data_IF_517236959185
#
_entry.id   IF_517236959185
#
_cell.length_a   1.000
_cell.length_b   1.000
_cell.length_c   1.000
_cell.angle_alpha   90.00
_cell.angle_beta   90.00
_cell.angle_gamma   90.00
#
_symmetry.space_group_name_H-M   'P 1'
#
loop_
_entity.id
_entity.type
_entity.pdbx_description
1 polymer ?
#
# COMPACT_ATOMS: atom_id res chain seq x y z
N UNK A 1 0.64 -0.53 -33.61
CA UNK A 1 0.78 0.77 -34.21
C UNK A 1 1.29 1.97 -34.21
N UNK A 2 1.92 2.98 -33.74
CA UNK A 2 2.31 4.14 -33.27
C UNK A 2 1.16 4.75 -33.41
N UNK A 3 0.18 4.84 -32.31
CA UNK A 3 -1.18 6.10 -32.18
C UNK A 3 -0.81 6.88 -32.98
N UNK A 4 -2.10 7.77 -33.70
CA UNK A 4 -2.11 8.98 -34.54
C UNK A 4 -1.70 10.30 -33.27
N UNK A 5 -0.99 10.73 -33.37
CA UNK A 5 -0.65 11.88 -32.49
C UNK A 5 -0.94 13.26 -33.07
N UNK A 6 -1.34 14.46 -32.68
CA UNK A 6 -1.36 15.69 -32.90
C UNK A 6 -0.47 16.54 -32.29
N UNK A 7 0.09 17.92 -32.90
CA UNK A 7 0.75 18.41 -32.92
C UNK A 7 0.23 19.73 -32.27
N UNK A 8 -0.03 20.16 -31.19
CA UNK A 8 0.20 21.71 -30.52
C UNK A 8 1.44 22.57 -30.84
N UNK A 9 0.79 23.62 -30.92
CA UNK A 9 1.92 24.87 -30.92
C UNK A 9 1.71 26.11 -29.97
N UNK A 10 2.13 26.08 -28.88
CA UNK A 10 1.61 26.69 -27.24
C UNK A 10 2.35 27.62 -27.59
N UNK A 11 1.99 28.99 -27.75
CA UNK A 11 2.67 30.44 -27.92
C UNK A 11 1.76 31.47 -26.87
N UNK A 12 2.83 32.19 -26.31
CA UNK A 12 1.61 33.52 -26.08
C UNK A 12 1.48 34.46 -27.18
N UNK A 13 0.11 35.18 -27.40
CA UNK A 13 0.08 36.23 -28.52
C UNK A 13 0.87 37.32 -27.96
N UNK A 14 1.74 37.59 -28.80
CA UNK A 14 2.73 39.09 -28.80
C UNK A 14 4.07 38.55 -27.85
N UNK A 15 4.38 37.54 -27.20
CA UNK A 15 5.60 37.21 -26.46
C UNK A 15 6.98 36.93 -27.09
N UNK A 16 7.75 37.32 -27.21
CA UNK A 16 8.74 37.04 -27.72
C UNK A 16 9.79 35.36 -26.68
N UNK A 17 8.94 35.26 -26.09
CA UNK A 17 9.04 33.12 -25.66
C UNK A 17 8.90 32.51 -26.65
N UNK A 18 9.91 31.53 -26.91
CA UNK A 18 9.68 31.01 -27.93
C UNK A 18 8.44 29.91 -27.70
N UNK A 19 7.76 29.49 -28.69
CA UNK A 19 6.96 28.21 -28.85
C UNK A 19 6.89 27.19 -28.22
N UNK A 20 6.53 26.33 -27.45
CA UNK A 20 7.12 25.01 -26.91
C UNK A 20 5.89 23.90 -27.76
N UNK A 21 6.33 23.17 -28.20
CA UNK A 21 6.10 21.85 -29.07
C UNK A 21 5.55 21.03 -28.70
N UNK A 22 4.10 20.26 -28.45
CA UNK A 22 3.27 19.83 -27.63
C UNK A 22 2.96 18.48 -28.53
N UNK A 23 2.96 17.24 -28.26
CA UNK A 23 2.85 15.97 -29.14
C UNK A 23 1.43 15.81 -27.87
N UNK A 24 0.12 15.19 -28.37
CA UNK A 24 -0.77 14.93 -27.77
C UNK A 24 -1.22 13.76 -28.39
N UNK A 25 -1.93 12.50 -28.05
CA UNK A 25 -3.20 11.57 -28.34
C UNK A 25 -3.95 12.00 -29.37
N UNK A 26 -4.52 11.31 -30.35
CA UNK A 26 -5.26 12.04 -31.00
C UNK A 26 -6.95 11.83 -30.17
N UNK A 27 -7.64 13.39 -30.39
CA UNK A 27 -9.12 13.23 -29.30
C UNK A 27 -9.89 14.14 -29.84
N UNK A 28 -8.94 14.31 -31.11
CA UNK A 28 -10.26 15.10 -31.66
C UNK A 28 -10.00 16.73 -31.70
N UNK A 29 -10.70 17.31 -32.94
CA UNK A 29 -10.05 18.89 -32.93
C UNK A 29 -10.98 19.89 -31.66
N UNK A 30 -11.82 19.40 -31.07
CA UNK A 30 -12.56 20.19 -30.18
C UNK A 30 -11.64 19.87 -28.87
N UNK A 31 -11.48 18.38 -28.32
CA UNK A 31 -10.90 18.52 -27.24
C UNK A 31 -9.37 18.84 -27.18
N UNK A 32 -8.79 18.45 -28.41
CA UNK A 32 -7.49 18.83 -28.80
C UNK A 32 -7.06 20.20 -28.93
N UNK A 33 -7.98 21.35 -29.23
CA UNK A 33 -8.45 23.07 -28.42
C UNK A 33 -8.19 23.23 -26.87
N UNK A 34 -9.25 21.93 -26.25
CA UNK A 34 -9.34 22.26 -24.74
C UNK A 34 -7.97 22.02 -23.86
N UNK A 35 -7.30 21.15 -24.77
CA UNK A 35 -5.83 20.17 -24.14
C UNK A 35 -5.04 21.60 -24.50
N UNK A 36 -4.87 22.31 -25.64
CA UNK A 36 -4.16 23.56 -25.69
C UNK A 36 -3.92 24.69 -24.88
N UNK A 37 -5.48 24.54 -24.54
CA UNK A 37 -5.53 25.42 -23.27
C UNK A 37 -4.97 25.10 -21.80
N UNK A 38 -4.77 23.55 -21.42
CA UNK A 38 -4.49 23.05 -20.47
C UNK A 38 -2.59 23.32 -20.62
N UNK A 39 -2.10 22.85 -21.61
CA UNK A 39 -0.37 23.34 -21.82
C UNK A 39 -0.43 24.66 -21.96
N UNK A 40 -0.97 25.51 -22.54
CA UNK A 40 -0.62 27.23 -21.92
C UNK A 40 -1.10 27.49 -20.85
N UNK A 41 -1.62 27.32 -20.01
CA UNK A 41 -1.55 27.39 -18.71
C UNK A 41 -1.17 26.73 -17.86
N UNK A 42 -0.03 25.69 -18.05
CA UNK A 42 0.44 24.86 -17.65
C UNK A 42 2.24 25.73 -17.90
N UNK A 43 2.46 25.55 -19.07
CA UNK A 43 3.75 26.12 -19.67
C UNK A 43 4.07 27.83 -20.01
N UNK A 44 3.03 28.53 -19.78
CA UNK A 44 2.88 30.07 -20.03
C UNK A 44 1.92 30.34 -18.99
N UNK A 45 1.11 29.74 -17.88
CA UNK A 45 0.40 30.83 -17.03
C UNK A 45 -0.58 31.32 -17.52
N UNK A 46 -1.11 30.96 -18.70
CA UNK A 46 -2.74 31.42 -18.91
C UNK A 46 -3.75 31.35 -18.03
N UNK A 47 -4.69 32.12 -17.78
CA UNK A 47 -6.19 31.80 -16.96
C UNK A 47 -6.29 30.31 -18.19
N UNK A 48 -7.00 29.39 -17.46
CA UNK A 48 -7.92 28.32 -17.95
C UNK A 48 -8.98 28.02 -17.83
N UNK A 49 -9.94 27.91 -18.51
CA UNK A 49 -11.05 27.19 -18.78
C UNK A 49 -11.82 26.03 -18.25
N UNK A 50 -11.84 25.72 -17.26
CA UNK A 50 -12.20 24.53 -16.70
C UNK A 50 -13.20 24.02 -17.19
N UNK A 51 -14.39 24.84 -17.08
CA UNK A 51 -15.74 24.77 -17.84
C UNK A 51 -15.70 24.03 -19.44
N UNK A 52 -15.15 25.26 -19.90
CA UNK A 52 -14.97 24.79 -21.42
C UNK A 52 -14.48 23.57 -21.73
N UNK A 53 -13.92 23.33 -20.90
CA UNK A 53 -12.43 22.29 -20.92
C UNK A 53 -13.92 20.90 -20.62
N UNK A 54 -14.32 20.77 -19.37
CA UNK A 54 -15.23 19.96 -19.06
C UNK A 54 -15.88 19.50 -19.89
N UNK A 55 -17.12 20.65 -20.46
CA UNK A 55 -17.76 20.55 -21.51
C UNK A 55 -17.28 19.60 -23.10
N UNK A 56 -16.25 19.94 -22.80
CA UNK A 56 -15.56 19.66 -24.86
C UNK A 56 -15.28 17.71 -24.25
N UNK A 57 -14.71 17.94 -22.94
CA UNK A 57 -14.27 16.13 -22.38
C UNK A 57 -15.33 15.71 -22.47
N UNK A 58 -16.66 15.21 -22.13
CA UNK A 58 -18.31 15.39 -22.15
C UNK A 58 -18.82 14.89 -23.23
N UNK A 59 -18.57 16.07 -24.10
CA UNK A 59 -18.99 15.78 -25.41
C UNK A 59 -17.93 14.94 -26.48
N UNK A 60 -16.76 14.48 -25.74
CA UNK A 60 -15.54 13.90 -26.40
C UNK A 60 -15.80 12.28 -26.22
N UNK A 61 -16.29 12.06 -24.70
CA UNK A 61 -16.71 10.75 -24.29
C UNK A 61 -18.00 9.96 -24.78
N UNK A 62 -18.68 10.81 -25.39
CA UNK A 62 -20.02 10.85 -26.21
C UNK A 62 -19.35 10.19 -27.70
N UNK A 63 -18.53 10.69 -28.51
CA UNK A 63 -18.02 10.37 -29.60
C UNK A 63 -17.43 9.10 -29.41
N UNK A 64 -16.12 8.89 -28.30
CA UNK A 64 -15.91 7.20 -27.66
C UNK A 64 -16.51 6.31 -26.88
N UNK A 65 -17.63 6.52 -27.22
CA UNK A 65 -18.71 5.76 -26.38
C UNK A 65 -18.15 3.68 -26.52
N UNK A 66 -17.39 3.44 -25.60
CA UNK A 66 -17.29 1.81 -25.76
C UNK A 66 -15.79 1.87 -25.98
N UNK A 67 -15.15 2.62 -26.69
CA UNK A 67 -13.91 2.72 -27.11
C UNK A 67 -12.97 3.24 -25.86
N UNK A 68 -12.52 2.13 -25.36
CA UNK A 68 -11.32 1.80 -24.12
C UNK A 68 -10.29 2.39 -24.83
N UNK A 69 -9.24 2.84 -26.10
CA UNK A 69 -8.41 3.48 -26.76
C UNK A 69 -8.54 4.68 -26.76
N UNK A 70 -10.28 5.61 -26.89
CA UNK A 70 -10.21 6.72 -27.04
C UNK A 70 -10.23 7.15 -25.50
N UNK A 71 -10.85 6.40 -24.74
CA UNK A 71 -10.85 6.48 -23.34
C UNK A 71 -9.42 7.19 -22.53
N UNK A 72 -8.70 6.22 -22.81
CA UNK A 72 -7.09 6.25 -22.40
C UNK A 72 -6.18 7.24 -23.11
N UNK A 73 -6.69 7.70 -24.58
CA UNK A 73 -6.35 8.69 -25.85
C UNK A 73 -6.63 9.99 -24.52
N UNK A 74 -7.65 10.43 -24.37
CA UNK A 74 -7.77 11.26 -22.86
C UNK A 74 -7.05 11.91 -22.10
N UNK A 75 -6.86 10.55 -21.02
CA UNK A 75 -6.31 10.23 -19.84
C UNK A 75 -4.75 10.74 -20.15
N UNK A 76 -4.37 10.00 -21.26
CA UNK A 76 -2.73 9.94 -21.72
C UNK A 76 -2.39 11.43 -21.86
N UNK A 77 -3.27 12.40 -22.50
CA UNK A 77 -2.95 13.69 -22.46
C UNK A 77 -2.56 14.41 -21.31
N UNK A 78 -2.72 14.24 -20.03
CA UNK A 78 -2.65 14.54 -19.04
C UNK A 78 -1.23 14.66 -18.51
N UNK A 79 -0.71 13.01 -18.57
CA UNK A 79 0.84 12.22 -18.43
C UNK A 79 2.07 13.13 -18.52
N UNK A 80 2.17 14.49 -19.67
CA UNK A 80 3.18 14.96 -20.09
C UNK A 80 3.27 16.39 -18.98
N UNK A 81 1.52 16.63 -18.99
CA UNK A 81 1.93 17.88 -17.55
C UNK A 81 2.08 17.41 -16.23
N UNK A 82 1.69 16.22 -15.62
CA UNK A 82 1.59 15.93 -14.58
C UNK A 82 3.32 15.23 -14.74
N UNK A 83 4.20 14.63 -15.57
CA UNK A 83 6.00 14.37 -15.54
C UNK A 83 6.35 15.80 -15.21
N UNK A 84 6.40 16.42 -15.88
CA UNK A 84 6.81 18.05 -15.93
C UNK A 84 6.83 18.65 -14.45
N UNK A 85 6.00 18.04 -13.81
CA UNK A 85 5.59 19.01 -12.65
C UNK A 85 6.02 17.84 -11.32
N UNK A 86 6.33 16.78 -11.74
CA UNK A 86 7.00 15.68 -10.64
C UNK A 86 8.66 16.29 -11.14
N UNK A 87 9.07 16.38 -12.43
CA UNK A 87 10.23 16.77 -12.61
C UNK A 87 10.99 18.06 -11.99
N UNK A 88 9.68 18.85 -12.03
CA UNK A 88 10.18 20.06 -10.90
C UNK A 88 9.66 20.09 -9.44
N UNK A 89 10.06 19.32 -8.84
CA UNK A 89 9.50 18.85 -7.63
C UNK A 89 7.85 19.39 -7.15
N UNK A 90 7.21 19.89 -8.47
CA UNK A 90 5.73 20.74 -7.87
C UNK A 90 4.78 19.30 -7.19
N UNK A 91 5.72 18.36 -6.63
CA UNK A 91 4.44 17.35 -6.08
C UNK A 91 3.12 17.66 -5.83
N UNK A 92 2.81 18.99 -5.45
CA UNK A 92 1.61 19.26 -4.67
C UNK A 92 0.36 19.33 -5.72
N UNK A 93 0.76 20.47 -6.84
CA UNK A 93 -0.05 20.76 -7.94
C UNK A 93 0.12 19.41 -8.88
N UNK A 94 1.37 18.14 -9.08
CA UNK A 94 0.92 16.94 -10.01
C UNK A 94 -0.28 16.11 -8.81
N UNK A 95 -0.32 15.98 -7.78
CA UNK A 95 -1.47 15.80 -7.22
C UNK A 95 -2.80 16.16 -7.61
N UNK A 96 -2.73 17.58 -7.94
CA UNK A 96 -4.57 17.98 -7.90
C UNK A 96 -4.47 18.21 -9.66
N UNK A 97 -3.83 17.63 -10.45
CA UNK A 97 -3.55 17.50 -11.85
C UNK A 97 -5.57 15.95 -12.17
N UNK A 98 -5.00 14.82 -10.99
CA UNK A 98 -5.76 13.65 -11.37
C UNK A 98 -7.46 13.76 -11.23
N UNK A 99 -7.51 14.58 -9.69
CA UNK A 99 -8.84 14.86 -9.73
C UNK A 99 -10.12 15.74 -10.77
N UNK A 100 -8.85 16.55 -11.54
CA UNK A 100 -9.66 17.33 -12.91
C UNK A 100 -9.68 16.88 -13.75
N UNK A 101 -8.53 15.73 -13.76
CA UNK A 101 -9.37 14.55 -15.08
C UNK A 101 -10.21 14.15 -14.94
N UNK A 102 -10.41 13.51 -13.63
CA UNK A 102 -11.34 12.46 -14.02
C UNK A 102 -12.72 13.36 -13.96
N UNK A 103 -12.96 14.23 -13.24
CA UNK A 103 -14.20 14.77 -13.44
C UNK A 103 -15.12 15.10 -14.25
N UNK A 104 -14.94 14.91 -15.83
CA UNK A 104 -15.59 14.99 -16.88
C UNK A 104 -16.26 13.77 -16.96
N UNK A 105 -15.29 12.53 -16.06
CA UNK A 105 -15.58 11.32 -16.78
C UNK A 105 -17.04 10.70 -15.63
N UNK A 106 -16.73 11.06 -14.11
CA UNK A 106 -18.02 11.05 -13.36
C UNK A 106 -18.90 11.61 -13.73
N UNK A 107 -18.73 12.80 -14.38
CA UNK A 107 -20.27 13.52 -14.83
C UNK A 107 -20.74 13.11 -15.86
N UNK A 108 -20.05 12.30 -17.25
CA UNK A 108 -20.39 11.49 -17.99
C UNK A 108 -21.39 10.20 -17.46
N UNK A 109 -20.34 9.56 -16.69
CA UNK A 109 -20.91 8.41 -16.04
C UNK A 109 -22.34 8.26 -15.36
N UNK A 110 -22.30 9.51 -14.91
CA UNK A 110 -23.87 9.82 -14.04
C UNK A 110 -25.20 10.07 -15.02
N UNK A 111 -24.75 10.28 -16.16
CA UNK A 111 -25.61 10.50 -17.28
C UNK A 111 -25.59 9.17 -18.06
N UNK A 112 -24.67 7.99 -18.02
CA UNK A 112 -25.10 7.20 -18.53
C UNK A 112 -24.80 6.01 -17.90
N UNK A 113 -25.67 5.34 -17.02
CA UNK A 113 -25.43 4.73 -15.89
C UNK A 113 -25.14 3.13 -16.09
N UNK A 114 -24.89 2.61 -17.36
CA UNK A 114 -25.13 1.33 -17.82
C UNK A 114 -23.54 1.47 -18.92
N UNK A 115 -22.65 2.46 -18.51
CA UNK A 115 -21.96 2.38 -19.34
C UNK A 115 -20.50 2.75 -18.45
N UNK A 116 -18.92 2.71 -18.72
CA UNK A 116 -18.12 3.41 -18.12
C UNK A 116 -16.63 3.91 -18.76
N UNK A 117 -16.54 5.08 -18.11
CA UNK A 117 -14.93 5.03 -19.08
C UNK A 117 -13.83 4.55 -17.88
N UNK A 118 -13.03 3.92 -18.53
CA UNK A 118 -11.70 3.45 -17.67
C UNK A 118 -10.89 4.20 -16.47
N UNK A 119 -10.30 4.28 -15.91
CA UNK A 119 -9.91 4.93 -15.22
C UNK A 119 -9.25 4.49 -14.27
N UNK A 120 -8.33 3.42 -14.26
CA UNK A 120 -6.87 2.23 -13.78
C UNK A 120 -5.68 3.31 -13.49
N UNK A 121 -5.09 3.87 -14.57
CA UNK A 121 -4.22 4.22 -15.28
C UNK A 121 -4.20 6.07 -14.60
N UNK A 122 -5.53 6.67 -14.64
CA UNK A 122 -5.09 8.30 -13.67
C UNK A 122 -5.16 7.99 -12.45
N UNK A 123 -5.82 6.58 -11.77
CA UNK A 123 -6.02 6.41 -10.24
C UNK A 123 -4.84 5.91 -10.07
N UNK A 124 -3.71 5.31 -10.68
CA UNK A 124 -2.51 4.62 -10.75
C UNK A 124 -1.81 5.54 -10.14
N UNK A 125 -1.41 6.54 -11.41
CA UNK A 125 -0.22 7.92 -11.56
C UNK A 125 -0.96 9.03 -9.70
N UNK A 126 -2.01 8.85 -9.82
CA UNK A 126 -2.88 10.00 -8.84
C UNK A 126 -2.17 9.17 -7.40
N UNK A 127 -2.40 7.98 -7.06
CA UNK A 127 -1.70 7.13 -6.03
C UNK A 127 -0.53 6.76 -5.56
N UNK A 128 0.22 6.60 -6.46
CA UNK A 128 1.72 6.53 -6.40
C UNK A 128 2.21 8.12 -6.18
N UNK A 129 1.60 8.74 -6.88
CA UNK A 129 2.16 10.27 -6.53
C UNK A 129 1.90 10.28 -4.63
N UNK A 130 0.95 10.32 -4.40
CA UNK A 130 0.51 10.67 -3.18
C UNK A 130 1.24 9.93 -2.41
N UNK A 131 1.78 8.78 -2.50
CA UNK A 131 2.80 8.23 -1.70
C UNK A 131 4.12 8.48 -1.91
N UNK A 132 4.90 9.35 -2.56
CA UNK A 132 5.95 9.81 -3.08
C UNK A 132 5.69 10.72 -2.36
N UNK A 133 4.37 12.20 -1.91
CA UNK A 133 4.26 13.14 -1.19
C UNK A 133 4.25 12.77 0.55
N UNK A 134 4.02 11.33 0.62
CA UNK A 134 3.58 10.94 1.98
C UNK A 134 2.47 10.69 2.39
N UNK A 135 1.35 10.96 1.19
CA UNK A 135 0.24 10.61 1.90
C UNK A 135 -0.06 9.64 1.36
N UNK A 136 0.10 8.47 2.17
CA UNK A 136 -0.06 7.28 2.13
C UNK A 136 -1.30 6.68 2.17
N UNK A 137 -2.26 7.11 2.99
CA UNK A 137 -4.08 6.85 3.32
C UNK A 137 -4.31 6.99 1.49
N UNK A 138 -4.01 8.01 1.48
CA UNK A 138 -4.82 9.08 -0.09
C UNK A 138 -4.11 8.16 -1.37
N UNK A 139 -3.11 7.15 -0.91
CA UNK A 139 -2.38 7.11 -2.14
C UNK A 139 -2.29 4.96 -2.36
N UNK A 140 -2.70 4.72 -1.25
CA UNK A 140 -2.84 2.84 -0.89
C UNK A 140 -4.33 2.96 -1.50
N UNK A 141 -5.15 4.18 -1.11
CA UNK A 141 -6.83 3.86 -1.38
C UNK A 141 -7.18 4.24 -3.04
N UNK A 142 -6.44 5.03 -3.78
CA UNK A 142 -6.09 5.33 -5.09
C UNK A 142 -5.41 4.12 -6.22
N UNK A 143 -4.05 3.53 -5.23
CA UNK A 143 -3.61 2.17 -5.84
C UNK A 143 -4.52 1.22 -6.05
N UNK A 144 -5.54 1.07 -4.77
CA UNK A 144 -6.70 0.06 -4.87
C UNK A 144 -7.70 0.06 -5.40
N UNK A 145 -7.89 1.52 -6.09
CA UNK A 145 -9.12 1.46 -6.55
C UNK A 145 -8.79 1.91 -8.07
N UNK A 146 -7.59 2.49 -8.45
CA UNK A 146 -6.84 1.79 -9.81
C UNK A 146 -6.69 0.11 -10.22
N UNK A 147 -6.71 -1.00 -9.51
CA UNK A 147 -6.59 -2.19 -9.46
C UNK A 147 -8.55 -2.93 -9.59
N UNK A 148 -8.86 -2.24 -8.92
CA UNK A 148 -10.87 -2.20 -8.96
C UNK A 148 -11.23 -2.18 -10.44
N UNK A 149 -10.55 -1.05 -11.19
CA UNK A 149 -10.97 -0.63 -12.42
C UNK A 149 -10.43 -1.48 -13.44
N UNK A 150 -8.98 -1.99 -13.22
CA UNK A 150 -8.08 -2.92 -13.70
C UNK A 150 -9.10 -4.24 -13.97
N UNK A 151 -9.66 -5.09 -12.99
CA UNK A 151 -10.25 -6.16 -12.59
C UNK A 151 -11.70 -6.04 -13.36
N UNK A 152 -12.62 -4.44 -13.69
CA UNK A 152 -13.71 -4.65 -14.40
C UNK A 152 -13.27 -4.31 -15.75
N UNK A 153 -12.24 -3.93 -16.21
CA UNK A 153 -12.05 -3.96 -17.63
C UNK A 153 -11.55 -5.06 -18.29
N UNK A 154 -10.65 -6.04 -17.73
CA UNK A 154 -10.19 -7.13 -17.89
C UNK A 154 -11.00 -8.34 -17.55
N UNK A 155 -11.87 -8.10 -16.73
CA UNK A 155 -12.84 -9.10 -16.26
C UNK A 155 -11.49 -10.31 -15.66
N UNK A 156 -10.74 -10.20 -15.45
CA UNK A 156 -10.09 -10.76 -14.56
C UNK A 156 -9.57 -10.28 -12.88
N UNK A 157 -9.67 -11.31 -11.78
CA UNK A 157 -9.56 -11.40 -10.49
C UNK A 157 -8.54 -10.86 -10.02
N UNK A 158 -7.61 -10.92 -11.45
CA UNK A 158 -6.23 -10.48 -10.54
C UNK A 158 -5.24 -9.94 -11.43
N UNK A 159 -5.41 -8.94 -12.46
CA UNK A 159 -4.88 -8.65 -13.47
C UNK A 159 -3.32 -7.89 -13.67
N UNK A 160 -2.49 -8.85 -14.63
CA UNK A 160 -0.75 -8.14 -14.43
C UNK A 160 -0.67 -6.75 -14.42
N UNK A 161 -1.43 -6.02 -13.96
CA UNK A 161 -1.37 -4.18 -14.51
C UNK A 161 -0.88 -3.85 -13.50
N UNK A 162 -0.07 -2.33 -13.55
CA UNK A 162 1.28 -2.02 -12.45
C UNK A 162 0.18 -1.70 -10.80
N UNK A 163 -1.07 -1.49 -10.98
CA UNK A 163 -1.60 -1.28 -9.76
C UNK A 163 -1.30 -2.75 -8.81
N UNK A 164 -1.20 -3.85 -9.44
CA UNK A 164 -1.19 -5.06 -8.67
C UNK A 164 0.07 -5.45 -8.42
N UNK A 165 1.01 -5.04 -9.61
CA UNK A 165 2.39 -4.96 -9.50
C UNK A 165 3.14 -4.05 -8.57
N UNK A 166 2.29 -3.00 -7.99
CA UNK A 166 2.31 -2.57 -7.11
C UNK A 166 3.07 -2.87 -5.28
N UNK A 167 1.51 -3.76 -5.70
CA UNK A 167 1.11 -4.10 -4.23
C UNK A 167 2.00 -5.61 -4.16
N UNK A 168 2.13 -6.34 -4.94
CA UNK A 168 3.19 -7.62 -5.22
C UNK A 168 4.57 -7.10 -4.91
N UNK A 169 4.92 -6.21 -4.87
CA UNK A 169 6.52 -5.30 -4.50
C UNK A 169 7.11 -6.05 -6.09
N UNK A 170 6.46 -5.42 -7.55
CA UNK A 170 7.68 -5.75 -8.59
C UNK A 170 8.32 -5.53 -8.82
N UNK A 171 9.77 -4.71 -7.89
CA UNK A 171 11.00 -4.27 -8.33
C UNK A 171 11.63 -4.38 -9.77
N UNK A 172 11.13 -5.72 -10.52
CA UNK A 172 12.15 -5.87 -11.77
C UNK A 172 10.93 -5.55 -12.48
N UNK A 173 10.41 -5.56 -12.49
CA UNK A 173 8.98 -4.85 -13.52
C UNK A 173 9.33 -4.02 -14.63
N UNK A 174 10.24 -3.65 -15.41
CA UNK A 174 10.30 -1.72 -16.60
C UNK A 174 9.10 -1.73 -16.51
N UNK A 175 7.55 -2.09 -16.66
CA UNK A 175 6.57 -0.95 -16.67
C UNK A 175 5.86 -0.72 -15.09
N UNK A 176 6.63 -1.11 -14.05
CA UNK A 176 6.45 -0.24 -12.56
C UNK A 176 6.73 1.00 -12.81
N UNK A 177 6.14 1.72 -12.91
CA UNK A 177 6.41 3.38 -12.65
C UNK A 177 7.06 4.14 -11.89
N UNK A 178 6.28 3.55 -10.26
CA UNK A 178 6.83 4.11 -9.13
C UNK A 178 7.71 2.75 -8.64
N UNK A 179 8.71 2.03 -9.32
CA UNK A 179 9.79 0.94 -9.33
C UNK A 179 10.50 1.86 -8.18
N UNK A 180 11.27 3.17 -8.03
CA UNK A 180 11.69 3.39 -6.45
C UNK A 180 10.80 3.01 -5.09
N UNK A 181 9.40 3.25 -5.32
CA UNK A 181 9.23 3.05 -4.22
C UNK A 181 9.19 1.31 -3.99
N UNK A 182 8.33 0.49 -4.69
CA UNK A 182 8.22 -0.66 -4.99
C UNK A 182 9.80 -1.38 -4.49
N UNK A 183 10.78 -0.97 -5.13
CA UNK A 183 11.91 -1.70 -4.94
C UNK A 183 12.50 -1.24 -3.09
N UNK A 184 12.11 0.19 -2.52
CA UNK A 184 12.59 0.34 -1.47
C UNK A 184 11.90 -0.42 -0.63
N UNK A 185 10.50 -0.62 -0.64
CA UNK A 185 9.54 -1.24 0.42
C UNK A 185 10.28 -3.01 0.07
N UNK A 186 10.37 -3.31 -1.00
CA UNK A 186 11.02 -4.92 -1.23
C UNK A 186 12.08 -5.09 -0.80
N UNK A 187 13.22 -4.09 -0.90
CA UNK A 187 14.43 -4.36 0.06
C UNK A 187 14.39 -4.68 1.64
N UNK A 188 13.30 -3.12 2.13
CA UNK A 188 13.10 -3.51 3.69
C UNK A 188 12.20 -5.09 3.94
N UNK A 189 11.35 -5.59 3.30
CA UNK A 189 10.62 -7.26 3.31
C UNK A 189 12.03 -7.88 3.64
N UNK A 190 12.80 -7.48 2.73
CA UNK A 190 14.05 -8.58 2.32
C UNK A 190 14.84 -8.33 3.71
N UNK A 191 15.34 -7.29 4.22
CA UNK A 191 16.05 -7.05 5.42
C UNK A 191 14.90 -7.88 6.62
N UNK A 192 13.97 -7.77 6.74
CA UNK A 192 13.02 -8.49 7.75
C UNK A 192 13.41 -9.73 7.91
N UNK A 193 13.36 -9.93 6.38
CA UNK A 193 12.64 -11.93 6.08
C UNK A 193 14.66 -12.13 6.46
N UNK A 194 15.95 -11.37 6.70
CA UNK A 194 16.93 -12.11 7.03
C UNK A 194 17.19 -11.87 8.03
N UNK A 195 16.43 -11.04 8.79
CA UNK A 195 16.61 -11.53 10.39
C UNK A 195 15.69 -12.29 10.66
N UNK A 196 14.33 -12.60 10.31
CA UNK A 196 13.79 -13.45 10.87
C UNK A 196 14.73 -15.15 10.66
N UNK A 197 15.40 -15.35 9.27
CA UNK A 197 15.75 -16.09 8.59
C UNK A 197 17.02 -16.70 10.03
N UNK A 198 17.83 -15.39 10.17
CA UNK A 198 18.58 -15.72 11.40
C UNK A 198 18.32 -15.58 12.77
N UNK A 199 17.58 -14.86 13.12
CA UNK A 199 16.67 -15.38 14.86
C UNK A 199 15.93 -16.55 14.79
N UNK A 200 15.25 -16.58 13.67
CA UNK A 200 13.91 -17.99 14.03
C UNK A 200 14.54 -19.53 13.12
N UNK A 201 15.48 -19.56 12.61
CA UNK A 201 16.14 -20.76 11.92
C UNK A 201 15.41 -20.72 10.59
N UNK A 202 14.74 -19.48 10.34
CA UNK A 202 13.73 -19.80 9.32
C UNK A 202 14.79 -19.98 7.89
N UNK A 203 13.96 -20.37 6.52
CA UNK A 203 14.58 -20.42 5.22
C UNK A 203 13.46 -19.49 4.18
N UNK A 204 13.02 -18.57 4.63
CA UNK A 204 12.18 -18.00 3.60
C UNK A 204 12.77 -16.65 2.76
N UNK A 205 12.72 -16.66 1.82
CA UNK A 205 13.05 -16.11 0.48
C UNK A 205 11.83 -15.15 0.54
N UNK A 206 12.75 -14.13 0.24
CA UNK A 206 11.98 -12.60 -0.46
C UNK A 206 10.59 -12.92 -2.05
N UNK A 207 11.16 -13.81 -2.73
CA UNK A 207 10.13 -14.44 -4.17
C UNK A 207 9.06 -15.21 -3.32
N UNK A 208 9.54 -16.53 -2.65
CA UNK A 208 8.55 -16.95 -1.66
C UNK A 208 7.38 -16.37 -0.94
N UNK A 209 7.95 -15.43 -0.45
CA UNK A 209 7.18 -14.38 0.47
C UNK A 209 6.30 -13.69 -0.33
N UNK A 210 6.80 -13.18 -1.89
CA UNK A 210 5.89 -12.66 -2.57
C UNK A 210 4.87 -13.37 -3.27
N UNK A 211 5.35 -14.70 -3.44
CA UNK A 211 4.40 -15.57 -4.23
C UNK A 211 3.29 -16.45 -3.20
N UNK A 212 4.04 -16.42 -1.93
CA UNK A 212 2.16 -16.55 -1.23
C UNK A 212 1.75 -15.96 -0.43
N UNK A 213 2.30 -14.54 -0.05
CA UNK A 213 1.65 -13.74 0.13
C UNK A 213 0.95 -13.09 -0.90
N UNK A 214 1.85 -12.16 -1.13
CA UNK A 214 1.91 -10.54 -2.20
C UNK A 214 0.95 -10.96 -3.23
N UNK A 215 1.11 -12.04 -3.65
CA UNK A 215 0.75 -12.91 -5.25
C UNK A 215 -0.57 -13.61 -5.34
N UNK A 216 -0.74 -14.05 -3.85
CA UNK A 216 -1.71 -14.82 -3.78
C UNK A 216 -2.94 -14.43 -3.70
N UNK A 217 -3.69 -14.44 -4.96
CA UNK A 217 -5.30 -14.44 -5.02
C UNK A 217 -6.24 -14.14 -3.87
N UNK A 218 -6.15 -15.39 -3.21
CA UNK A 218 -7.13 -15.65 -1.75
C UNK A 218 -6.64 -14.55 -0.82
N UNK A 219 -5.75 -14.31 -1.15
CA UNK A 219 -5.02 -13.09 0.33
C UNK A 219 -4.72 -11.80 -0.65
N UNK A 220 -5.65 -10.82 -1.40
CA UNK A 220 -5.46 -9.96 -1.95
C UNK A 220 -5.51 -9.07 -0.87
N UNK A 221 -6.51 -8.76 -0.18
CA UNK A 221 -7.09 -7.87 0.75
C UNK A 221 -6.03 -7.62 1.63
N UNK A 222 -5.58 -8.98 2.30
CA UNK A 222 -4.13 -9.10 3.43
C UNK A 222 -2.86 -8.26 2.86
N UNK A 223 -2.66 -8.89 1.41
CA UNK A 223 -1.50 -8.48 0.54
C UNK A 223 -1.33 -6.46 0.70
N UNK A 224 -2.87 -5.97 -0.02
CA UNK A 224 -2.82 -4.59 0.03
C UNK A 224 -2.69 -4.10 1.16
N UNK A 225 -3.03 -4.66 2.61
CA UNK A 225 -3.22 -4.16 3.60
C UNK A 225 -1.49 -4.20 4.42
N UNK A 226 -1.18 -5.42 4.01
CA UNK A 226 0.44 -5.30 4.75
C UNK A 226 1.35 -4.28 3.82
N UNK A 227 0.67 -3.63 2.67
CA UNK A 227 1.90 -3.18 2.31
C UNK A 227 1.99 -1.89 2.81
N UNK A 228 0.35 -1.08 2.70
CA UNK A 228 0.55 -0.50 3.31
C UNK A 228 0.64 -0.43 5.14
N UNK A 229 0.38 -1.32 6.14
CA UNK A 229 1.16 -1.29 7.10
C UNK A 229 2.39 -1.17 7.22
N UNK A 230 3.42 -1.91 6.13
CA UNK A 230 4.82 -1.61 5.90
C UNK A 230 5.58 -0.07 5.95
N UNK A 231 4.50 0.41 4.87
CA UNK A 231 5.15 1.55 4.72
C UNK A 231 4.82 2.78 5.43
N UNK A 232 3.83 2.57 6.48
CA UNK A 232 3.03 3.38 7.68
C UNK A 232 4.54 2.76 8.86
N UNK A 233 5.04 1.74 9.02
CA UNK A 233 5.83 1.23 10.12
C UNK A 233 7.11 1.76 9.24
N UNK A 234 7.56 1.59 8.25
CA UNK A 234 8.91 2.36 7.92
C UNK A 234 9.10 3.60 7.76
N UNK A 235 7.99 4.27 7.68
CA UNK A 235 7.72 5.76 7.85
C UNK A 235 8.08 5.79 9.67
N UNK A 236 7.15 5.22 10.44
CA UNK A 236 7.27 5.32 11.52
C UNK A 236 8.95 5.04 11.93
N UNK A 237 9.53 4.29 11.32
CA UNK A 237 11.24 3.98 11.85
C UNK A 237 12.15 5.38 11.37
N UNK A 238 11.63 5.65 10.45
CA UNK A 238 12.65 7.17 10.19
C UNK A 238 12.15 8.44 10.96
N UNK A 239 11.05 8.06 11.43
CA UNK A 239 10.42 9.59 12.48
C UNK A 239 12.06 10.47 13.39
N UNK A 240 12.12 11.88 13.17
CA UNK A 240 13.22 12.61 14.07
C UNK A 240 13.11 12.08 15.27
N UNK A 241 14.43 11.86 16.17
CA UNK A 241 14.48 11.47 16.91
C UNK A 241 13.58 12.29 17.82
N UNK A 242 14.03 13.59 17.71
CA UNK A 242 13.24 14.30 19.03
C UNK A 242 11.46 14.54 18.99
N UNK A 243 11.16 13.99 17.60
CA UNK A 243 9.71 13.30 17.83
C UNK A 243 9.56 11.92 18.87
N UNK A 244 10.22 11.60 18.85
CA UNK A 244 10.17 10.03 19.51
C UNK A 244 9.55 10.56 20.88
N UNK A 245 10.05 11.82 21.29
CA UNK A 245 9.90 12.65 22.81
C UNK A 245 8.19 12.33 23.18
N UNK A 246 7.74 11.92 22.18
CA UNK A 246 6.36 12.64 22.00
C UNK A 246 5.28 11.41 22.90
N UNK A 247 4.64 11.89 23.89
CA UNK A 247 3.23 10.85 24.79
C UNK A 247 2.92 10.16 23.41
N UNK A 248 2.73 11.06 22.08
CA UNK A 248 1.94 10.28 20.75
C UNK A 248 2.55 9.21 20.50
N UNK A 249 3.71 9.48 20.16
CA UNK A 249 4.75 8.97 19.17
C UNK A 249 4.69 7.31 19.87
N UNK A 250 4.38 6.86 21.21
CA UNK A 250 4.01 5.34 21.28
C UNK A 250 2.45 5.04 21.21
N UNK A 251 1.97 5.63 20.88
CA UNK A 251 0.27 5.71 20.46
C UNK A 251 0.39 4.80 18.60
N UNK A 252 0.73 5.92 18.05
CA UNK A 252 1.00 5.59 16.84
C UNK A 252 1.77 4.53 16.27
N UNK A 253 2.98 4.11 16.93
CA UNK A 253 3.88 3.34 16.69
C UNK A 253 2.75 1.55 17.39
N UNK A 254 2.11 1.69 18.29
CA UNK A 254 1.30 0.56 18.94
C UNK A 254 0.36 0.58 17.91
N UNK A 255 -0.31 1.51 17.12
CA UNK A 255 -1.60 1.10 15.88
C UNK A 255 -1.05 0.86 14.49
N UNK A 256 0.22 1.07 14.79
CA UNK A 256 1.09 0.52 13.48
C UNK A 256 1.51 -0.90 13.52
N UNK A 257 1.94 -1.61 14.63
CA UNK A 257 2.08 -2.79 14.86
C UNK A 257 0.73 -3.37 15.01
N UNK A 258 -0.44 -2.97 15.87
CA UNK A 258 -1.55 -3.87 15.36
C UNK A 258 -1.79 -4.35 13.95
N UNK A 259 -1.76 -3.19 13.19
CA UNK A 259 -2.08 -3.53 11.59
C UNK A 259 -1.18 -4.86 11.33
N UNK A 260 -0.43 -5.14 11.43
CA UNK A 260 0.80 -6.44 11.07
C UNK A 260 -0.20 -8.00 12.39
N UNK A 261 -1.00 -7.08 13.04
CA UNK A 261 -1.80 -8.70 13.85
C UNK A 261 -2.85 -8.87 13.04
N UNK A 262 -3.62 -7.89 12.36
CA UNK A 262 -4.73 -7.95 11.51
C UNK A 262 -4.29 -8.92 10.31
N UNK A 263 -3.35 -8.72 9.76
CA UNK A 263 -2.66 -9.30 8.81
C UNK A 263 -2.38 -10.68 9.21
N UNK A 264 -1.82 -11.07 10.22
CA UNK A 264 -1.83 -12.21 10.73
C UNK A 264 -2.93 -13.12 10.78
N UNK A 265 -3.83 -12.45 11.91
CA UNK A 265 -5.54 -12.46 11.87
C UNK A 265 -6.06 -13.33 10.89
N UNK A 266 -6.11 -12.11 9.60
CA UNK A 266 -6.48 -12.56 8.48
C UNK A 266 -6.08 -13.85 7.50
N UNK A 267 -4.71 -13.72 7.67
CA UNK A 267 -3.85 -15.23 6.80
C UNK A 267 -4.02 -16.54 7.47
N UNK A 268 -4.08 -16.58 8.39
CA UNK A 268 -4.47 -17.41 9.24
C UNK A 268 -5.85 -18.18 9.05
N UNK A 269 -6.98 -17.05 9.30
CA UNK A 269 -8.47 -17.58 9.06
C UNK A 269 -8.45 -18.40 7.83
N UNK A 270 -7.34 -17.34 6.89
CA UNK A 270 -7.93 -18.07 5.10
C UNK A 270 -7.35 -19.34 5.55
N UNK A 271 -6.29 -20.07 6.28
CA UNK A 271 -5.95 -21.78 6.32
C UNK A 271 -6.85 -22.44 7.34
N UNK A 272 -7.58 -21.22 8.45
CA UNK A 272 -8.03 -22.16 9.49
C UNK A 272 -9.15 -21.48 9.48
N UNK A 273 -10.23 -21.85 8.29
CA UNK A 273 -11.65 -20.98 8.81
C UNK A 273 -12.72 -21.25 9.52
N UNK A 274 -12.47 -22.46 10.29
CA UNK A 274 -13.50 -22.45 11.69
C UNK A 274 -12.83 -21.95 12.77
N UNK A 275 -12.22 -20.89 13.06
CA UNK A 275 -11.75 -19.71 13.86
C UNK A 275 -11.71 -18.49 13.35
N UNK A 276 -12.09 -17.47 14.57
CA UNK A 276 -12.46 -16.41 13.96
C UNK A 276 -11.77 -15.42 15.01
N UNK A 277 -11.25 -16.06 16.13
CA UNK A 277 -10.06 -15.41 17.03
C UNK A 277 -8.36 -15.53 16.70
N UNK A 278 -7.77 -14.43 17.26
CA UNK A 278 -6.63 -14.65 16.87
C UNK A 278 -5.92 -16.02 18.12
N UNK A 279 -6.19 -15.96 19.03
CA UNK A 279 -5.93 -16.94 19.67
C UNK A 279 -5.96 -18.29 19.52
N UNK A 280 -7.20 -18.77 19.19
CA UNK A 280 -7.57 -19.66 18.51
C UNK A 280 -6.54 -20.40 17.66
N UNK A 281 -6.83 -19.45 16.34
CA UNK A 281 -5.89 -19.51 15.16
C UNK A 281 -4.41 -19.45 15.76
N UNK A 282 -4.20 -18.88 16.51
CA UNK A 282 -2.12 -18.92 16.80
C UNK A 282 -1.82 -20.88 17.38
N UNK A 283 -3.05 -20.59 18.34
CA UNK A 283 -3.34 -22.35 18.65
C UNK A 283 -3.36 -23.38 17.79
N UNK A 284 -4.22 -23.50 16.88
CA UNK A 284 -4.51 -24.79 16.31
C UNK A 284 -3.29 -24.71 15.02
N UNK A 285 -2.96 -22.86 14.72
CA UNK A 285 -1.49 -23.14 13.66
C UNK A 285 -0.42 -24.07 14.43
N UNK A 286 -0.26 -23.88 15.70
CA UNK A 286 1.09 -24.22 16.31
C UNK A 286 0.38 -25.68 16.65
N UNK A 287 -0.25 -26.09 16.56
CA UNK A 287 -0.31 -27.62 17.13
C UNK A 287 -0.53 -28.60 15.65
N UNK A 288 -0.37 -27.69 14.20
CA UNK A 288 -0.60 -28.16 13.04
C UNK A 288 1.15 -28.29 12.61
N UNK A 289 1.62 -27.48 12.84
CA UNK A 289 3.01 -26.87 12.25
C UNK A 289 3.99 -27.49 13.59
N UNK A 290 3.67 -28.14 14.99
CA UNK A 290 4.64 -28.43 15.65
C UNK A 290 5.48 -27.61 17.09
N UNK A 291 4.60 -26.38 16.99
CA UNK A 291 4.83 -25.28 18.03
C UNK A 291 4.21 -25.67 19.34
N UNK A 292 5.09 -25.68 20.68
CA UNK A 292 4.53 -25.85 21.58
C UNK A 292 4.16 -24.65 22.90
N UNK A 293 3.87 -23.75 21.87
CA UNK A 293 2.92 -22.33 22.79
C UNK A 293 1.76 -22.98 23.12
N UNK A 294 0.93 -24.19 22.64
CA UNK A 294 -0.40 -24.47 22.96
C UNK A 294 0.15 -26.00 24.38
N UNK A 295 1.07 -26.03 24.27
CA UNK A 295 1.38 -27.20 25.37
C UNK A 295 1.32 -26.25 26.63
N UNK A 296 1.44 -27.09 27.91
CA UNK A 296 1.35 -26.83 29.51
C UNK A 296 3.04 -26.70 29.73
N UNK A 297 3.43 -25.91 30.12
CA UNK A 297 4.63 -25.87 30.97
C UNK A 297 5.31 -26.85 31.87
N UNK A 298 6.00 -27.54 31.79
CA UNK A 298 6.70 -28.21 32.86
C UNK A 298 6.29 -27.86 34.29
N UNK A 299 6.86 -26.41 34.16
CA UNK A 299 6.96 -26.23 35.88
C UNK A 299 5.39 -25.63 36.22
N UNK A 300 4.84 -24.88 35.43
CA UNK A 300 3.44 -24.04 35.88
C UNK A 300 1.94 -24.49 35.54
N UNK A 301 2.10 -25.99 34.32
CA UNK A 301 0.97 -26.89 34.09
C UNK A 301 0.13 -25.52 33.54
N UNK A 302 0.18 -24.80 32.64
CA UNK A 302 -0.12 -24.15 32.03
C UNK A 302 0.14 -23.95 30.79
N UNK A 303 -0.92 -23.62 29.54
CA UNK A 303 -0.43 -23.21 28.28
C UNK A 303 0.66 -22.19 28.16
N UNK A 304 2.12 -22.55 27.42
CA UNK A 304 2.77 -21.16 27.34
C UNK A 304 2.42 -19.94 27.18
N UNK A 305 1.57 -20.12 25.98
CA UNK A 305 1.03 -18.98 25.53
C UNK A 305 0.09 -18.08 26.43
N UNK A 306 -0.68 -18.80 27.52
CA UNK A 306 -1.55 -18.91 28.60
C UNK A 306 -0.85 -17.26 29.67
N UNK A 307 0.78 -17.89 29.77
CA UNK A 307 2.07 -17.74 30.57
C UNK A 307 2.30 -16.22 30.45
N UNK A 308 2.53 -16.16 28.54
CA UNK A 308 3.15 -15.08 28.22
C UNK A 308 1.74 -14.15 28.64
N UNK A 309 0.54 -14.51 28.04
CA UNK A 309 -0.75 -13.65 27.97
C UNK A 309 -0.53 -12.98 29.95
N UNK A 310 -0.87 -14.15 30.30
CA UNK A 310 -0.91 -13.03 31.79
C UNK A 310 0.53 -12.35 32.31
N UNK A 311 2.04 -12.59 31.92
CA UNK A 311 2.85 -11.91 31.93
C UNK A 311 2.82 -10.81 31.30
N UNK A 312 1.81 -10.58 30.26
CA UNK A 312 1.60 -9.50 29.47
C UNK A 312 1.00 -8.22 30.25
N UNK A 313 -0.61 -8.94 30.74
CA UNK A 313 -1.36 -8.26 31.41
C UNK A 313 -0.69 -7.47 32.78
N UNK A 314 -0.24 -8.58 33.29
CA UNK A 314 0.62 -7.88 34.99
C UNK A 314 1.72 -6.50 34.23
N UNK A 315 2.56 -6.94 33.09
CA UNK A 315 3.26 -5.86 32.95
C UNK A 315 3.97 -5.99 31.51
N UNK A 316 2.97 -5.20 31.05
CA UNK A 316 3.22 -5.10 29.21
C UNK A 316 4.35 -4.63 28.75
N UNK A 317 4.98 -3.80 29.30
CA UNK A 317 6.31 -3.29 29.12
C UNK A 317 7.60 -4.68 29.25
N UNK A 318 7.66 -5.15 30.99
CA UNK A 318 8.28 -6.06 31.17
C UNK A 318 8.47 -7.03 29.83
N UNK A 319 7.12 -7.42 30.12
CA UNK A 319 6.87 -8.59 29.17
C UNK A 319 7.66 -8.41 27.55
N UNK A 320 7.28 -7.74 27.10
CA UNK A 320 7.79 -7.17 25.89
C UNK A 320 9.36 -6.76 25.59
N UNK A 321 9.95 -6.39 26.59
CA UNK A 321 11.20 -6.19 26.72
C UNK A 321 11.82 -7.66 26.76
N UNK A 322 11.48 -8.69 27.66
CA UNK A 322 12.02 -9.93 27.77
C UNK A 322 11.96 -10.88 26.35
N UNK A 323 10.89 -10.43 25.93
CA UNK A 323 10.10 -11.31 24.78
C UNK A 323 11.68 -11.21 23.30
N UNK A 324 11.45 -9.81 23.32
CA UNK A 324 12.57 -9.08 22.32
C UNK A 324 13.57 -9.40 22.46
N UNK A 325 14.09 -9.53 23.49
CA UNK A 325 15.72 -9.77 24.03
C UNK A 325 15.82 -11.30 24.15
N UNK A 326 14.53 -12.28 23.42
CA UNK A 326 14.82 -13.77 24.73
C UNK A 326 15.49 -13.90 25.75
N UNK A 327 15.03 -13.49 26.44
CA UNK A 327 15.14 -13.57 28.34
C UNK A 327 14.28 -13.68 29.15
N UNK A 328 12.94 -13.78 28.41
CA UNK A 328 11.69 -14.31 28.94
C UNK A 328 11.92 -15.38 29.77
N UNK A 329 11.77 -15.44 30.65
CA UNK A 329 11.94 -16.93 32.04
C UNK A 329 10.94 -17.63 32.59
N UNK A 330 9.49 -16.50 32.41
CA UNK A 330 8.61 -17.36 32.64
C UNK A 330 8.18 -18.67 32.29
N UNK A 331 8.62 -18.98 31.06
CA UNK A 331 8.67 -20.32 30.32
C UNK A 331 9.94 -20.48 29.06
N UNK A 332 9.99 -21.59 28.03
CA UNK A 332 11.01 -21.71 27.55
C UNK A 332 10.34 -21.52 25.98
N UNK A 333 11.04 -20.56 25.38
CA UNK A 333 9.96 -20.40 24.00
C UNK A 333 11.26 -20.03 23.08
N UNK A 334 10.99 -20.60 21.90
CA UNK A 334 12.05 -20.08 20.64
C UNK A 334 11.29 -18.73 20.34
N UNK A 335 12.10 -18.39 19.57
CA UNK A 335 11.97 -16.51 19.24
C UNK A 335 10.68 -16.87 18.49
N UNK A 336 10.44 -17.64 17.49
CA UNK A 336 8.71 -18.38 16.76
C UNK A 336 8.09 -18.32 17.84
N UNK A 337 7.98 -19.14 18.71
CA UNK A 337 7.38 -19.33 20.28
C UNK A 337 6.70 -17.96 20.77
N UNK A 338 7.66 -17.07 20.65
CA UNK A 338 7.75 -16.10 21.31
C UNK A 338 6.74 -14.88 20.64
N UNK A 339 6.73 -14.84 19.01
CA UNK A 339 6.52 -14.01 18.23
C UNK A 339 4.66 -14.75 18.38
N UNK A 340 4.74 -16.18 18.27
CA UNK A 340 3.54 -16.52 18.21
C UNK A 340 2.37 -16.17 19.66
N UNK A 341 3.40 -16.42 20.42
CA UNK A 341 2.70 -16.40 21.84
C UNK A 341 2.20 -14.68 22.13
N UNK A 342 3.06 -14.02 21.68
CA UNK A 342 2.94 -12.48 22.43
C UNK A 342 1.65 -12.02 21.12
N UNK A 343 1.26 -12.41 20.34
CA UNK A 343 0.36 -12.13 18.61
C UNK A 343 -1.23 -11.88 19.49
N UNK A 344 -1.72 -13.16 20.86
CA UNK A 344 -2.70 -12.40 20.93
C UNK A 344 -3.18 -11.26 21.88
N UNK A 345 -2.27 -11.58 22.71
CA UNK A 345 -2.26 -10.37 24.04
C UNK A 345 -2.05 -8.84 23.38
N UNK A 346 -1.09 -8.60 22.27
CA UNK A 346 -0.68 -7.33 21.55
C UNK A 346 -1.71 -6.95 20.63
N UNK A 347 -2.47 -8.16 19.80
CA UNK A 347 -3.60 -7.36 19.05
C UNK A 347 -4.64 -6.74 20.20
N UNK A 348 -5.20 -7.79 20.95
CA UNK A 348 -6.19 -7.41 22.00
C UNK A 348 -5.93 -6.06 23.06
N UNK A 349 -4.39 -5.69 23.21
CA UNK A 349 -3.79 -4.32 24.01
C UNK A 349 -4.32 -3.07 22.60
N UNK A 350 -3.19 -3.44 21.64
CA UNK A 350 -4.11 -2.21 20.67
C UNK A 350 -4.81 -2.37 20.31
N UNK A 351 -5.71 -2.90 20.14
CA UNK A 351 -7.39 -2.95 19.79
C UNK A 351 -8.52 -2.24 21.04
N UNK A 352 -7.63 -2.48 22.28
CA UNK A 352 -8.66 -1.98 23.29
C UNK A 352 -8.31 -1.02 23.94
N UNK A 353 -6.69 -1.00 24.71
CA UNK A 353 -6.32 0.52 25.27
C UNK A 353 -5.93 1.68 24.38
N UNK A 354 -5.72 2.75 24.74
CA UNK A 354 -5.25 3.39 24.09
C UNK A 354 -4.56 4.40 25.43
N UNK A 355 -2.89 3.57 25.38
CA UNK A 355 -2.51 4.17 26.98
C UNK A 355 -1.11 4.43 26.21
N UNK A 356 -0.40 4.92 26.45
CA UNK A 356 1.17 5.69 26.04
C UNK A 356 2.00 4.94 26.94
N UNK A 357 2.58 3.55 26.34
CA UNK A 357 3.45 3.27 26.58
C UNK A 357 5.11 2.90 26.81
N UNK A 358 5.87 3.82 26.56
CA UNK A 358 7.10 3.84 25.96
C UNK A 358 7.75 3.06 25.46
N UNK A 359 7.75 1.96 26.06
CA UNK A 359 8.27 0.60 25.47
C UNK A 359 8.39 0.75 23.41
N UNK A 360 6.86 0.86 23.12
CA UNK A 360 6.61 0.93 21.85
C UNK A 360 7.55 2.27 21.26
N UNK A 361 7.57 3.01 21.25
CA UNK A 361 8.87 4.17 20.91
C UNK A 361 10.10 3.47 20.93
N UNK A 362 10.49 3.04 22.13
CA UNK A 362 11.86 2.62 22.50
C UNK A 362 12.57 1.47 21.79
N UNK A 363 11.52 0.03 21.72
CA UNK A 363 11.25 -0.86 21.22
C UNK A 363 10.74 -1.04 19.91
N UNK A 364 10.30 -0.05 18.99
CA UNK A 364 9.83 0.08 17.35
C UNK A 364 10.21 -1.05 16.34
N UNK A 365 11.32 -0.96 16.60
CA UNK A 365 12.08 -1.61 15.69
C UNK A 365 12.28 -3.31 15.71
N UNK A 366 12.42 -3.93 16.87
CA UNK A 366 11.95 -4.92 17.49
C UNK A 366 10.67 -5.46 17.24
N UNK A 367 9.91 -4.56 17.82
CA UNK A 367 8.83 -5.25 18.05
C UNK A 367 7.93 -5.56 16.59
N UNK A 368 7.98 -4.39 15.89
CA UNK A 368 7.62 -4.39 14.38
C UNK A 368 8.67 -6.06 14.17
N UNK A 369 9.59 -5.93 14.12
CA UNK A 369 10.40 -7.35 13.97
C UNK A 369 9.75 -8.63 14.50
N UNK A 370 9.01 -8.47 15.34
CA UNK A 370 8.51 -9.35 16.09
C UNK A 370 7.06 -9.86 15.74
N UNK A 371 6.53 -9.16 15.51
CA UNK A 371 5.04 -8.90 14.80
C UNK A 371 5.51 -9.66 13.23
N UNK A 372 6.45 -8.92 12.64
CA UNK A 372 6.49 -9.88 11.36
C UNK A 372 7.06 -11.23 11.13
N UNK A 373 8.00 -11.77 12.34
CA UNK A 373 8.02 -13.10 12.88
C UNK A 373 6.94 -14.37 12.71
N UNK A 374 5.62 -13.62 12.86
CA UNK A 374 4.64 -14.18 13.23
C UNK A 374 3.65 -14.27 11.74
N UNK A 375 3.91 -13.30 11.22
CA UNK A 375 3.69 -13.70 9.57
C UNK A 375 4.24 -14.34 9.03
N UNK A 376 6.03 -14.01 9.08
CA UNK A 376 6.87 -14.86 8.17
C UNK A 376 6.75 -16.48 8.60
N UNK A 377 6.61 -17.04 9.67
CA UNK A 377 6.82 -18.16 9.93
C UNK A 377 5.59 -19.04 9.67
N UNK A 378 4.31 -18.36 9.70
CA UNK A 378 3.01 -18.79 9.05
C UNK A 378 2.71 -18.89 7.80
N UNK A 379 3.31 -17.92 6.54
CA UNK A 379 3.76 -17.71 5.44
C UNK A 379 4.57 -19.03 5.03
N UNK A 380 5.53 -19.25 5.69
CA UNK A 380 6.65 -20.09 5.40
C UNK A 380 6.22 -21.49 5.33
N UNK A 381 5.56 -21.80 6.38
CA UNK A 381 4.72 -23.22 7.18
C UNK A 381 3.44 -23.28 6.36
N UNK A 382 2.53 -22.78 6.13
CA UNK A 382 1.15 -22.75 5.91
C UNK A 382 0.76 -22.55 4.32
N UNK A 383 1.33 -22.04 3.30
CA UNK A 383 2.02 -21.54 2.20
C UNK A 383 3.23 -22.15 1.51
#
# INVERSE_FOLDING_TARGET
MPKPKTKLTISAENSSTPAVEVEIEDVGPEMAAAFQGLYAHHYLHQPMDWNGFHTAAVAYFDTVRGDSEGHSAYLNNFTRVWVNLLNEGQTAAALRIWPRSLEPAYAWEANHPSERIHKGSPYYFWGGTAVLAGDLDLGFLLVHQAFEEDKLDTALESPDLPAWKFVALEDTSPQQLFRPVVTSLAEFVAERIATYNQQCGGNLTLEAFKQKLLRNTALQDPAFYFVYALSRARRLLQIDPHLKDSVFAPLLQLNALLDFYMVLESVLQAKLPAFHQIAPLVTQFSVTYGYTVHQADASKKRPKMEIVKVAFETDPAGTLVALVNNTFAATQLTSVEAALAVAPPMRNYGAHKIESQPVFTTHFAELLQLSLNSIFVTIECAY
#
